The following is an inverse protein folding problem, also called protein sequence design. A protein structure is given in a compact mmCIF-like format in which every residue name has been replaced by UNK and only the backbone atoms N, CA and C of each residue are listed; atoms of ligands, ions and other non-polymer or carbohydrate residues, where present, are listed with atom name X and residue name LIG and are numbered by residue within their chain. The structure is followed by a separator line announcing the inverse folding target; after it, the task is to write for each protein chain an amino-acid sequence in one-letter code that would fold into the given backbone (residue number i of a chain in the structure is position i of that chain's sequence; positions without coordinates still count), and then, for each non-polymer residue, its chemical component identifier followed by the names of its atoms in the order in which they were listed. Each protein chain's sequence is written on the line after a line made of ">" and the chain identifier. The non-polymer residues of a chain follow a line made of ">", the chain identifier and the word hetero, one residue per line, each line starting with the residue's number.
data_IF_396528124221
#
_entry.id   IF_396528124221
#
_cell.length_a   1.000
_cell.length_b   1.000
_cell.length_c   1.000
_cell.angle_alpha   90.00
_cell.angle_beta   90.00
_cell.angle_gamma   90.00
#
_symmetry.space_group_name_H-M   'P 1'
#
loop_
_entity.id
_entity.type
_entity.pdbx_description
1 polymer ?
#
# COMPACT_ATOMS: atom_id res chain seq x y z
N UNK A 1 -3.15 -30.15 37.12
CA UNK A 1 -4.87 -29.01 37.45
C UNK A 1 -4.67 -28.45 35.71
N UNK A 2 -4.74 -29.44 34.51
CA UNK A 2 -5.23 -29.13 33.83
C UNK A 2 -4.04 -28.27 32.65
N UNK A 3 -3.14 -28.97 32.58
CA UNK A 3 -1.91 -28.53 31.43
C UNK A 3 -2.66 -28.15 29.72
N UNK A 4 -2.56 -26.79 29.41
CA UNK A 4 -3.01 -26.91 28.36
C UNK A 4 -1.53 -27.08 27.14
N UNK A 5 -1.74 -28.10 26.40
CA UNK A 5 -0.18 -28.25 25.73
C UNK A 5 0.06 -27.31 24.69
N UNK A 6 1.23 -26.93 24.86
CA UNK A 6 1.70 -26.01 23.30
C UNK A 6 0.96 -26.24 21.62
N UNK A 7 0.45 -27.70 21.91
CA UNK A 7 -0.26 -27.66 20.40
C UNK A 7 -1.11 -27.50 20.34
N UNK A 8 -1.82 -26.89 21.09
CA UNK A 8 -3.61 -26.00 20.90
C UNK A 8 -3.04 -24.65 20.62
N UNK A 9 -2.18 -24.06 20.57
CA UNK A 9 -1.44 -22.29 19.93
C UNK A 9 -1.92 -22.17 18.74
N UNK A 10 -1.33 -22.94 17.88
CA UNK A 10 -1.70 -22.87 16.49
C UNK A 10 -3.28 -23.05 16.29
N UNK A 11 -4.03 -23.94 16.44
CA UNK A 11 -5.56 -23.95 16.20
C UNK A 11 -6.31 -22.77 16.85
N UNK A 12 -5.79 -22.24 17.58
CA UNK A 12 -6.19 -20.27 17.85
C UNK A 12 -5.72 -19.75 17.12
N UNK A 13 -4.39 -19.61 16.71
CA UNK A 13 -4.32 -18.23 15.32
C UNK A 13 -5.00 -18.99 14.21
N UNK A 14 -4.99 -20.02 13.89
CA UNK A 14 -5.83 -20.45 12.65
C UNK A 14 -7.06 -19.67 12.80
N UNK A 15 -7.70 -20.19 14.05
CA UNK A 15 -9.47 -19.55 14.54
C UNK A 15 -9.64 -18.41 14.25
N UNK A 16 -8.66 -17.42 14.53
CA UNK A 16 -8.72 -16.20 14.35
C UNK A 16 -7.85 -15.13 12.30
N UNK A 17 -6.96 -16.21 12.35
CA UNK A 17 -6.83 -15.94 10.67
C UNK A 17 -7.90 -16.32 10.04
N UNK A 18 -8.71 -17.34 10.02
CA UNK A 18 -9.75 -17.74 9.34
C UNK A 18 -11.02 -16.73 9.90
N UNK A 19 -11.05 -15.98 11.24
CA UNK A 19 -12.00 -15.06 11.80
C UNK A 19 -11.92 -13.87 10.58
N UNK A 20 -10.94 -13.08 10.49
CA UNK A 20 -10.77 -12.14 9.72
C UNK A 20 -10.79 -12.50 8.33
N UNK A 21 -9.86 -13.90 7.41
CA UNK A 21 -10.58 -14.21 6.20
C UNK A 21 -12.14 -15.02 5.72
N UNK A 22 -12.80 -15.10 7.08
CA UNK A 22 -14.35 -15.33 6.85
C UNK A 22 -14.80 -13.74 6.77
N UNK A 23 -14.62 -12.65 7.78
CA UNK A 23 -14.91 -11.25 7.58
C UNK A 23 -14.52 -11.01 6.20
N UNK A 24 -13.27 -10.79 5.80
CA UNK A 24 -13.42 -10.13 4.55
C UNK A 24 -14.34 -10.73 3.18
N UNK A 25 -14.08 -12.06 3.57
CA UNK A 25 -15.44 -13.29 2.70
C UNK A 25 -16.87 -12.76 2.68
N UNK A 26 -17.02 -12.51 4.15
CA UNK A 26 -18.41 -12.30 3.87
C UNK A 26 -18.73 -10.47 3.92
N UNK A 27 -17.69 -10.19 3.72
CA UNK A 27 -17.98 -8.55 3.27
C UNK A 27 -18.05 -8.60 1.75
N UNK A 28 -17.38 -9.51 1.27
CA UNK A 28 -17.61 -10.07 -0.15
C UNK A 28 -18.86 -10.83 -0.42
N UNK A 29 -19.55 -11.67 0.01
CA UNK A 29 -20.55 -12.41 0.01
C UNK A 29 -21.72 -10.89 0.28
N UNK A 30 -21.54 -10.38 1.10
CA UNK A 30 -22.83 -9.51 1.56
C UNK A 30 -22.51 -8.05 0.40
N UNK A 31 -22.05 -8.23 -0.89
CA UNK A 31 -21.64 -7.11 -1.86
C UNK A 31 -22.48 -7.73 -2.98
N UNK A 32 -23.50 -9.07 -2.45
CA UNK A 32 -24.17 -9.48 -4.12
C UNK A 32 -25.43 -8.87 -3.71
N UNK A 33 -25.70 -7.66 -5.04
CA UNK A 33 -26.63 -6.82 -4.73
C UNK A 33 -28.61 -7.24 -4.60
N UNK A 34 -28.95 -7.45 -3.43
CA UNK A 34 -30.12 -7.08 -3.33
C UNK A 34 -31.24 -6.23 -4.26
N UNK A 35 -31.15 -5.85 -5.26
CA UNK A 35 -32.17 -5.16 -5.79
C UNK A 35 -33.88 -4.90 -5.27
N UNK A 36 -34.06 -3.74 -4.52
CA UNK A 36 -35.51 -3.75 -4.60
C UNK A 36 -35.52 -1.79 -4.18
N UNK A 37 -36.82 -1.16 -4.61
CA UNK A 37 -36.86 0.16 -4.08
C UNK A 37 -36.37 1.72 -4.46
N UNK A 38 -36.55 1.92 -5.81
CA UNK A 38 -36.33 3.19 -5.91
C UNK A 38 -38.37 3.77 -6.52
N UNK A 39 -38.98 4.66 -5.61
CA UNK A 39 -39.83 5.01 -5.83
C UNK A 39 -39.67 6.62 -6.27
N UNK A 40 -40.70 6.88 -7.36
CA UNK A 40 -40.76 7.35 -8.35
C UNK A 40 -41.12 8.88 -7.74
N UNK A 41 -40.46 10.42 -8.44
CA UNK A 41 -41.19 11.79 -8.39
C UNK A 41 -40.98 12.67 -9.32
N UNK A 42 -41.97 12.28 -9.99
CA UNK A 42 -41.77 13.29 -11.20
C UNK A 42 -42.18 14.85 -11.28
N UNK A 43 -41.38 15.76 -12.21
CA UNK A 43 -41.89 17.33 -12.00
C UNK A 43 -41.68 17.67 -13.33
N UNK A 44 -42.89 17.85 -14.55
CA UNK A 44 -42.55 18.75 -16.01
C UNK A 44 -42.43 20.10 -16.38
N UNK A 45 -41.78 20.10 -16.49
CA UNK A 45 -41.84 22.17 -17.26
C UNK A 45 -40.97 22.28 -18.54
N UNK A 46 -41.38 22.36 -19.70
CA UNK A 46 -40.65 23.10 -20.84
C UNK A 46 -39.81 22.74 -21.28
N UNK A 47 -40.07 22.81 -22.81
CA UNK A 47 -39.53 22.23 -24.41
C UNK A 47 -38.71 23.62 -23.97
N UNK A 48 -37.59 23.07 -24.15
CA UNK A 48 -35.87 23.60 -24.56
C UNK A 48 -35.29 22.13 -25.77
N UNK A 49 -35.59 22.32 -27.19
CA UNK A 49 -35.25 21.33 -27.45
C UNK A 49 -33.38 20.71 -27.65
N UNK A 50 -33.39 20.48 -26.59
CA UNK A 50 -31.82 19.45 -26.27
C UNK A 50 -31.23 19.36 -27.60
N UNK A 51 -30.30 18.84 -27.94
CA UNK A 51 -29.92 18.70 -28.85
C UNK A 51 -30.10 17.18 -29.65
N UNK A 52 -30.70 17.38 -31.13
CA UNK A 52 -31.26 15.78 -31.48
C UNK A 52 -30.34 15.64 -32.51
N UNK A 53 -29.47 14.34 -31.34
CA UNK A 53 -28.48 13.04 -31.46
C UNK A 53 -27.54 12.84 -30.84
N UNK A 54 -27.60 13.83 -29.46
CA UNK A 54 -27.30 13.38 -28.47
C UNK A 54 -28.23 12.28 -27.79
N UNK A 55 -27.58 10.89 -28.09
CA UNK A 55 -28.57 9.83 -27.32
C UNK A 55 -29.49 10.49 -25.59
N UNK A 56 -30.75 10.21 -25.87
CA UNK A 56 -31.05 10.58 -24.78
C UNK A 56 -30.82 9.25 -23.26
N UNK A 57 -29.47 8.88 -23.61
CA UNK A 57 -28.68 8.30 -22.10
C UNK A 57 -28.66 9.63 -21.23
N UNK A 58 -29.32 9.70 -20.14
CA UNK A 58 -29.49 9.74 -19.04
C UNK A 58 -27.93 10.39 -19.02
N UNK A 59 -27.87 11.35 -19.18
CA UNK A 59 -27.15 12.88 -18.18
C UNK A 59 -27.13 12.85 -17.27
N UNK A 60 -26.30 11.62 -16.66
CA UNK A 60 -26.41 12.07 -14.65
C UNK A 60 -25.51 13.04 -14.17
N UNK A 61 -26.35 14.47 -14.02
CA UNK A 61 -25.34 15.49 -13.58
C UNK A 61 -24.44 15.80 -13.66
N UNK A 62 -23.43 14.99 -14.37
CA UNK A 62 -21.89 15.92 -14.69
C UNK A 62 -21.97 16.54 -15.75
N UNK A 63 -22.76 15.65 -16.96
CA UNK A 63 -22.20 16.15 -18.39
C UNK A 63 -23.53 17.84 -18.60
N UNK A 64 -24.20 18.23 -17.67
CA UNK A 64 -24.76 19.21 -18.05
C UNK A 64 -24.27 20.02 -17.07
N UNK A 65 -23.16 20.15 -16.36
CA UNK A 65 -22.93 21.07 -15.23
C UNK A 65 -21.59 21.70 -16.45
N UNK A 66 -20.65 20.91 -17.16
CA UNK A 66 -19.76 21.34 -17.74
C UNK A 66 -19.46 22.00 -18.88
N UNK A 67 -21.15 21.00 -20.15
CA UNK A 67 -21.60 21.79 -21.05
C UNK A 67 -22.35 22.80 -20.91
N UNK A 68 -22.81 23.43 -19.88
CA UNK A 68 -23.70 24.55 -19.62
C UNK A 68 -23.06 25.68 -20.46
N UNK A 69 -24.04 26.25 -21.53
CA UNK A 69 -23.63 27.32 -22.31
C UNK A 69 -23.80 26.50 -23.86
N UNK A 70 -23.45 25.78 -24.30
CA UNK A 70 -23.26 24.72 -25.11
C UNK A 70 -24.27 24.47 -26.07
N UNK A 71 -24.65 24.83 -27.49
CA UNK A 71 -25.62 24.86 -28.74
C UNK A 71 -25.18 24.15 -29.99
N UNK A 72 -25.33 23.21 -30.07
CA UNK A 72 -25.46 22.41 -31.31
C UNK A 72 -26.42 23.56 -32.29
N UNK A 73 -25.71 24.04 -33.26
CA UNK A 73 -26.18 25.28 -34.55
C UNK A 73 -26.81 24.21 -35.48
N UNK A 74 -28.69 24.01 -35.43
CA UNK A 74 -29.21 23.52 -36.41
C UNK A 74 -29.32 23.71 -38.15
N UNK A 75 -28.49 23.09 -38.93
CA UNK A 75 -28.45 23.63 -39.98
C UNK A 75 -27.18 23.68 -40.55
N UNK A 76 -26.10 23.66 -39.59
CA UNK A 76 -24.65 23.54 -40.37
C UNK A 76 -24.33 22.16 -39.82
N UNK A 77 -24.03 21.29 -40.54
CA UNK A 77 -23.20 19.91 -40.13
C UNK A 77 -22.09 20.03 -39.30
N UNK A 78 -22.40 19.88 -37.33
CA UNK A 78 -21.04 19.68 -37.09
C UNK A 78 -20.51 21.17 -36.00
N UNK A 79 -21.14 22.27 -36.32
CA UNK A 79 -20.85 23.76 -35.63
C UNK A 79 -21.26 23.71 -34.50
N UNK A 80 -20.53 24.17 -32.97
CA UNK A 80 -21.36 24.27 -31.58
C UNK A 80 -20.71 25.12 -31.67
N UNK A 81 -21.48 26.14 -30.69
CA UNK A 81 -21.51 27.51 -30.48
C UNK A 81 -21.63 27.52 -28.91
N UNK A 82 -20.98 27.89 -28.25
CA UNK A 82 -20.70 28.14 -26.98
C UNK A 82 -19.79 29.46 -26.53
N UNK A 83 -19.96 29.54 -24.69
CA UNK A 83 -19.19 31.02 -24.14
C UNK A 83 -18.10 31.25 -24.16
N UNK A 84 -17.08 32.43 -24.37
CA UNK A 84 -15.82 32.50 -24.60
C UNK A 84 -15.29 31.75 -23.81
N UNK A 85 -15.40 32.20 -22.12
CA UNK A 85 -14.74 31.70 -21.03
C UNK A 85 -15.08 30.40 -20.63
N UNK A 86 -15.43 29.09 -21.31
CA UNK A 86 -15.37 27.88 -21.18
C UNK A 86 -14.79 26.86 -22.33
N UNK A 87 -13.80 26.26 -21.97
CA UNK A 87 -13.56 25.02 -23.12
C UNK A 87 -14.53 23.96 -23.42
N UNK A 88 -14.09 24.11 -24.52
CA UNK A 88 -15.30 22.55 -24.64
C UNK A 88 -14.36 21.73 -25.81
N UNK A 89 -14.81 20.12 -25.97
CA UNK A 89 -14.22 19.15 -26.20
C UNK A 89 -15.14 17.50 -26.38
N UNK A 90 -15.74 17.59 -27.39
CA UNK A 90 -16.80 16.90 -27.29
C UNK A 90 -15.98 15.55 -26.46
N UNK A 91 -15.07 14.73 -26.84
CA UNK A 91 -14.81 13.38 -26.15
C UNK A 91 -14.73 13.88 -24.40
N UNK A 92 -14.81 14.97 -24.09
CA UNK A 92 -14.88 15.37 -22.69
C UNK A 92 -16.68 14.53 -21.85
N UNK A 93 -17.22 14.63 -23.37
CA UNK A 93 -18.93 14.22 -23.20
C UNK A 93 -19.27 12.52 -23.22
N UNK A 94 -18.58 11.72 -23.19
CA UNK A 94 -18.44 10.32 -23.20
C UNK A 94 -18.89 9.91 -21.66
N UNK A 95 -19.93 9.01 -21.82
CA UNK A 95 -20.61 8.20 -20.73
C UNK A 95 -19.53 7.86 -20.01
N UNK A 96 -19.70 7.91 -18.95
CA UNK A 96 -17.81 7.06 -17.66
C UNK A 96 -18.81 5.60 -17.34
N UNK A 97 -20.26 5.52 -18.25
CA UNK A 97 -20.46 3.61 -17.70
C UNK A 97 -22.48 4.22 -17.57
N UNK A 98 -22.53 2.87 -17.37
CA UNK A 98 -23.89 2.71 -16.68
C UNK A 98 -24.42 3.64 -15.21
N UNK A 99 -25.43 3.75 -14.86
CA UNK A 99 -26.55 3.57 -13.20
C UNK A 99 -25.62 2.75 -12.28
N UNK A 100 -25.63 1.87 -12.74
CA UNK A 100 -25.24 0.72 -12.21
C UNK A 100 -24.26 0.56 -11.91
N UNK A 101 -23.14 0.49 -12.89
CA UNK A 101 -21.76 0.52 -12.45
C UNK A 101 -21.45 1.99 -11.37
N UNK A 102 -22.43 3.47 -11.60
CA UNK A 102 -21.69 4.41 -10.99
C UNK A 102 -22.61 3.97 -9.26
N UNK A 103 -23.45 3.38 -9.31
CA UNK A 103 -23.82 3.07 -7.48
C UNK A 103 -22.68 1.95 -6.95
N UNK A 104 -22.29 0.88 -8.12
CA UNK A 104 -21.02 -0.10 -7.56
C UNK A 104 -20.14 0.48 -7.01
N UNK A 105 -19.48 1.75 -7.75
CA UNK A 105 -18.19 2.66 -7.63
C UNK A 105 -18.53 2.81 -6.21
N UNK A 106 -19.57 4.23 -5.87
CA UNK A 106 -20.03 4.57 -4.83
C UNK A 106 -19.99 3.45 -3.63
N UNK A 107 -20.58 2.60 -4.08
CA UNK A 107 -20.50 1.45 -2.74
C UNK A 107 -19.40 0.63 -2.29
N UNK A 108 -18.58 0.98 -3.28
CA UNK A 108 -17.22 0.18 -3.01
C UNK A 108 -16.29 0.92 -2.75
N UNK A 109 -16.46 2.43 -3.04
CA UNK A 109 -15.62 3.59 -2.28
C UNK A 109 -16.16 3.41 -1.00
N UNK A 110 -17.52 3.53 -0.12
CA UNK A 110 -17.57 3.33 1.07
C UNK A 110 -17.11 2.11 1.83
N UNK A 111 -16.86 0.99 1.02
CA UNK A 111 -16.30 -0.40 1.77
C UNK A 111 -14.98 0.23 1.97
N UNK A 112 -14.53 0.65 1.06
CA UNK A 112 -13.09 0.79 1.38
C UNK A 112 -12.44 2.07 2.21
N UNK A 113 -13.41 3.25 2.73
CA UNK A 113 -13.59 4.03 3.58
C UNK A 113 -13.62 3.30 4.63
N UNK A 114 -14.50 2.67 4.85
CA UNK A 114 -14.93 2.00 6.01
C UNK A 114 -14.06 0.96 6.80
N UNK A 115 -12.88 0.40 5.69
CA UNK A 115 -11.87 -0.51 5.53
C UNK A 115 -10.94 0.33 6.59
N UNK A 116 -10.33 1.43 5.89
CA UNK A 116 -9.40 2.32 6.44
C UNK A 116 -9.51 3.07 6.86
N UNK A 117 -11.19 3.29 8.35
CA UNK A 117 -10.87 3.83 9.15
C UNK A 117 -10.81 2.90 10.31
N UNK A 118 -11.39 1.58 10.02
CA UNK A 118 -11.01 0.35 10.72
C UNK A 118 -9.47 0.05 11.06
N UNK A 119 -8.57 0.22 10.00
CA UNK A 119 -7.42 0.15 10.09
C UNK A 119 -6.63 1.10 10.63
N UNK A 120 -6.80 2.05 10.61
CA UNK A 120 -6.31 3.29 11.07
C UNK A 120 -6.74 3.50 12.85
N UNK A 121 -7.74 2.78 13.31
CA UNK A 121 -8.82 2.88 14.42
C UNK A 121 -7.17 1.29 15.41
N UNK A 122 -7.17 0.32 14.45
CA UNK A 122 -6.20 -0.74 15.00
C UNK A 122 -5.17 -0.07 14.96
N UNK A 123 -4.38 0.47 13.97
CA UNK A 123 -3.00 0.88 13.91
C UNK A 123 -2.57 1.87 15.12
N UNK A 124 -3.52 2.73 15.34
CA UNK A 124 -3.71 3.64 16.28
C UNK A 124 -3.25 2.98 17.74
N UNK A 125 -4.03 1.94 17.53
CA UNK A 125 -4.00 1.39 19.48
C UNK A 125 -3.09 0.47 18.95
N UNK A 126 -2.43 -0.23 18.06
CA UNK A 126 -1.07 -1.07 18.30
C UNK A 126 0.10 0.40 18.11
N UNK A 127 -0.07 1.76 17.47
CA UNK A 127 0.81 2.40 18.21
C UNK A 127 0.85 2.75 19.52
N UNK A 128 -0.05 2.77 19.67
CA UNK A 128 0.08 2.79 21.33
C UNK A 128 0.89 2.28 21.92
N UNK A 129 0.91 0.85 21.49
CA UNK A 129 1.18 -0.19 22.17
C UNK A 129 3.13 -0.06 21.73
N UNK A 130 3.19 0.61 20.60
CA UNK A 130 4.48 0.98 19.71
C UNK A 130 4.81 -0.39 19.21
N UNK A 131 3.84 -1.16 18.77
CA UNK A 131 4.40 -2.21 18.14
C UNK A 131 3.51 -1.71 16.34
N UNK A 132 3.48 -0.91 15.69
CA UNK A 132 3.05 0.01 14.58
C UNK A 132 4.11 0.44 13.84
N UNK A 133 4.00 0.14 12.74
CA UNK A 133 5.12 0.53 11.80
C UNK A 133 4.55 1.68 10.94
N UNK A 134 5.46 2.91 10.67
CA UNK A 134 4.81 4.27 10.10
C UNK A 134 4.31 3.61 8.76
N UNK A 135 5.14 3.03 7.83
CA UNK A 135 4.63 2.61 6.65
C UNK A 135 2.90 2.38 6.34
N UNK A 136 2.12 1.48 7.36
CA UNK A 136 1.01 0.87 7.18
C UNK A 136 0.21 2.16 7.49
N UNK A 137 0.51 2.81 8.43
CA UNK A 137 -0.51 4.10 8.94
C UNK A 137 -0.69 5.08 7.97
N UNK A 138 0.71 5.57 6.74
CA UNK A 138 1.05 6.64 6.32
C UNK A 138 0.12 6.14 4.78
N UNK A 139 0.24 4.75 4.74
CA UNK A 139 -0.58 4.05 3.85
C UNK A 139 -2.07 4.21 3.38
N UNK A 140 -2.17 3.77 4.52
CA UNK A 140 -3.66 3.86 5.02
C UNK A 140 -4.41 5.68 5.17
N UNK A 141 -3.52 6.49 5.55
CA UNK A 141 -4.29 7.96 5.82
C UNK A 141 -4.03 8.26 4.01
N UNK A 142 -3.41 8.26 3.31
CA UNK A 142 -3.14 8.13 1.93
C UNK A 142 -4.73 7.62 1.18
N UNK A 143 -4.98 6.89 1.49
CA UNK A 143 -5.77 5.75 0.80
C UNK A 143 -7.22 6.14 1.55
N UNK A 144 -7.65 6.53 2.56
CA UNK A 144 -8.76 7.43 2.88
C UNK A 144 -8.73 8.77 2.95
N UNK A 145 -7.94 9.54 2.39
CA UNK A 145 -7.83 10.33 1.78
C UNK A 145 -8.17 10.50 0.30
N UNK A 146 -7.36 9.69 -0.52
CA UNK A 146 -7.79 9.78 -1.85
C UNK A 146 -9.60 9.15 -2.32
N UNK A 147 -10.46 7.94 -1.21
CA UNK A 147 -11.30 7.36 -1.43
C UNK A 147 -12.18 8.70 -0.53
N UNK A 148 -12.19 9.82 0.58
CA UNK A 148 -12.78 10.82 0.42
C UNK A 148 -12.78 11.69 -0.75
N UNK A 149 -11.65 11.94 -1.54
CA UNK A 149 -11.56 12.90 -2.63
C UNK A 149 -12.58 12.27 -3.88
N UNK A 150 -12.42 10.78 -3.64
CA UNK A 150 -12.97 10.41 -4.62
C UNK A 150 -14.35 10.63 -4.66
N UNK A 151 -15.07 9.95 -3.62
CA UNK A 151 -16.39 9.87 -3.17
C UNK A 151 -17.03 11.49 -3.53
N UNK A 152 -16.44 12.26 -3.74
CA UNK A 152 -17.41 13.66 -3.69
C UNK A 152 -16.80 14.19 -5.20
N UNK A 153 -15.41 14.25 -5.66
CA UNK A 153 -14.96 15.05 -6.42
C UNK A 153 -14.23 13.71 -7.27
N UNK A 154 -14.24 12.38 -7.74
CA UNK A 154 -14.00 12.19 -8.86
C UNK A 154 -13.49 12.57 -10.01
N UNK A 155 -14.65 12.75 -10.58
CA UNK A 155 -15.02 13.91 -12.00
C UNK A 155 -14.57 15.47 -11.59
N UNK A 156 -14.23 15.70 -10.70
CA UNK A 156 -14.01 17.03 -10.62
C UNK A 156 -12.04 17.50 -11.04
N UNK A 157 -12.02 18.41 -12.06
CA UNK A 157 -10.80 19.03 -11.96
C UNK A 157 -9.95 19.27 -11.15
N UNK A 158 -8.73 19.07 -10.14
CA UNK A 158 -7.91 18.20 -10.97
C UNK A 158 -7.81 16.83 -10.84
N UNK A 159 -9.18 15.84 -10.27
CA UNK A 159 -9.11 14.48 -9.70
C UNK A 159 -9.20 14.06 -11.44
N UNK A 160 -9.81 14.13 -12.10
CA UNK A 160 -10.06 13.85 -13.37
C UNK A 160 -9.21 14.78 -14.50
N UNK A 161 -8.28 14.97 -15.01
CA UNK A 161 -7.59 15.47 -16.31
C UNK A 161 -8.83 15.52 -17.14
N UNK A 162 -9.38 16.81 -17.81
CA UNK A 162 -9.85 16.78 -19.26
C UNK A 162 -8.93 17.37 -20.17
N UNK A 163 -8.23 16.53 -20.82
CA UNK A 163 -7.26 17.20 -21.95
C UNK A 163 -7.69 17.87 -22.63
N UNK A 164 -7.28 18.32 -23.71
CA UNK A 164 -7.37 19.00 -25.20
C UNK A 164 -7.32 17.81 -26.20
N UNK A 165 -6.74 16.82 -25.91
CA UNK A 165 -6.89 15.67 -27.27
C UNK A 165 -7.77 14.83 -26.83
N UNK A 166 -8.73 15.49 -25.92
CA UNK A 166 -10.52 15.01 -25.83
C UNK A 166 -10.35 13.54 -24.65
N UNK A 167 -8.87 12.95 -24.58
CA UNK A 167 -9.02 11.86 -23.44
C UNK A 167 -8.77 12.42 -22.04
N UNK A 168 -9.21 11.83 -21.03
CA UNK A 168 -9.44 12.54 -19.67
C UNK A 168 -7.98 10.85 -18.94
N UNK A 169 -8.14 11.76 -18.20
CA UNK A 169 -6.26 10.70 -16.90
C UNK A 169 -7.22 10.97 -15.74
N UNK A 170 -7.36 10.08 -15.05
CA UNK A 170 -7.74 10.12 -13.50
C UNK A 170 -6.24 10.06 -12.82
N UNK A 171 -5.89 11.53 -12.38
CA UNK A 171 -4.77 11.92 -11.93
C UNK A 171 -4.85 11.67 -10.24
N UNK A 172 -6.37 12.04 -9.48
CA UNK A 172 -5.90 11.35 -8.54
C UNK A 172 -5.75 9.70 -7.89
N UNK A 173 -5.94 9.10 -8.82
CA UNK A 173 -5.36 7.64 -8.59
C UNK A 173 -3.82 7.98 -8.98
N UNK A 174 -3.36 8.40 -10.15
CA UNK A 174 -1.78 7.91 -10.30
C UNK A 174 -1.16 8.83 -9.03
N UNK A 175 -1.89 10.38 -8.40
CA UNK A 175 -1.38 10.74 -7.36
C UNK A 175 -1.21 9.89 -6.02
N UNK A 176 -1.80 9.65 -5.91
CA UNK A 176 -2.26 8.27 -4.48
C UNK A 176 -1.16 7.21 -4.96
N UNK A 177 -1.22 6.61 -5.87
CA UNK A 177 0.23 5.92 -6.36
C UNK A 177 1.13 6.25 -5.74
N UNK A 178 1.86 7.35 -6.79
CA UNK A 178 3.22 7.91 -6.16
C UNK A 178 3.50 8.50 -4.63
N UNK A 179 2.33 8.38 -3.39
CA UNK A 179 2.43 8.33 -2.27
C UNK A 179 2.85 7.09 -1.53
N UNK A 180 1.46 6.18 -2.00
CA UNK A 180 1.67 4.68 -1.13
C UNK A 180 2.53 3.81 -1.58
N UNK A 181 2.37 3.57 -3.18
CA UNK A 181 3.68 2.31 -3.51
C UNK A 181 4.79 2.73 -3.14
N UNK A 182 5.48 3.92 -3.17
CA UNK A 182 7.14 3.47 -2.41
C UNK A 182 7.00 3.19 -1.45
N UNK A 183 5.98 3.84 -0.62
CA UNK A 183 6.30 3.20 0.87
C UNK A 183 5.78 2.07 0.94
N UNK A 184 5.18 1.51 0.44
CA UNK A 184 4.97 -0.16 0.63
C UNK A 184 6.30 -0.43 -0.03
N UNK A 185 6.76 -0.64 -0.54
CA UNK A 185 8.23 -1.03 -1.09
C UNK A 185 9.32 -0.72 -0.06
N UNK A 186 9.27 0.28 0.27
CA UNK A 186 10.16 0.75 1.53
C UNK A 186 9.51 -0.33 3.12
N UNK A 187 8.38 -0.77 3.28
CA UNK A 187 8.11 -1.81 4.12
C UNK A 187 8.37 -2.77 3.38
N UNK A 188 8.13 -3.27 1.92
CA UNK A 188 8.82 -4.37 1.67
C UNK A 188 10.12 -4.66 1.69
N UNK A 189 10.99 -3.87 1.65
CA UNK A 189 12.43 -3.43 1.50
C UNK A 189 12.96 -4.11 3.25
N UNK A 190 12.24 -3.81 4.05
CA UNK A 190 12.62 -4.25 5.77
C UNK A 190 11.03 -4.63 5.97
N UNK A 191 10.98 -5.90 5.44
CA UNK A 191 10.00 -6.46 6.12
C UNK A 191 9.63 -7.39 7.55
N UNK A 192 10.94 -7.29 7.96
CA UNK A 192 10.94 -8.09 9.42
C UNK A 192 10.90 -6.55 10.55
N UNK A 193 11.60 -5.72 9.83
CA UNK A 193 11.01 -4.05 10.72
C UNK A 193 12.45 -4.11 11.68
N UNK A 194 13.38 -4.90 11.49
CA UNK A 194 14.63 -4.85 12.35
C UNK A 194 16.04 -4.29 11.72
N UNK A 195 16.20 -4.12 10.53
CA UNK A 195 17.60 -3.81 9.46
C UNK A 195 16.69 -1.68 9.78
N UNK A 196 18.03 -0.95 10.21
CA UNK A 196 17.94 0.46 10.30
C UNK A 196 18.35 0.89 8.96
N UNK A 197 19.23 0.02 7.93
CA UNK A 197 20.06 0.59 6.51
C UNK A 197 19.17 0.14 5.55
N UNK A 198 18.74 1.21 4.60
CA UNK A 198 18.29 0.63 3.27
C UNK A 198 18.89 0.41 2.45
N UNK A 199 19.43 -0.96 1.65
CA UNK A 199 20.27 -1.46 1.15
C UNK A 199 19.92 -0.73 -0.99
N UNK A 200 21.03 -0.80 -1.48
CA UNK A 200 21.13 -0.24 -2.94
C UNK A 200 20.06 -0.83 -3.67
N UNK A 201 19.72 -1.92 -3.55
CA UNK A 201 18.17 -2.50 -3.99
C UNK A 201 16.76 -1.97 -3.71
N UNK A 202 16.72 -1.08 -2.61
CA UNK A 202 15.55 -0.81 -1.87
C UNK A 202 15.69 0.77 -2.95
N UNK A 203 16.40 1.41 -3.36
CA UNK A 203 16.20 2.54 -4.31
C UNK A 203 16.44 2.11 -5.20
N UNK A 204 16.76 0.76 -5.76
CA UNK A 204 16.10 0.72 -7.28
C UNK A 204 14.99 -0.06 -7.13
N UNK A 205 14.13 -0.58 -6.37
CA UNK A 205 12.95 -0.56 -6.18
C UNK A 205 11.71 0.84 -6.24
N UNK A 206 12.62 1.64 -5.57
CA UNK A 206 11.83 3.14 -5.01
C UNK A 206 11.97 4.08 -6.73
N UNK A 207 13.04 3.82 -7.29
CA UNK A 207 12.95 4.57 -8.37
C UNK A 207 12.20 3.64 -9.63
N UNK A 208 12.36 2.65 -9.80
CA UNK A 208 11.32 1.65 -11.19
C UNK A 208 10.24 2.28 -10.54
N UNK A 209 10.00 1.40 -9.41
CA UNK A 209 8.26 1.53 -9.08
C UNK A 209 7.55 3.48 -9.48
N UNK A 210 8.21 4.36 -9.31
CA UNK A 210 7.89 6.06 -9.66
C UNK A 210 7.90 6.12 -11.00
N UNK A 211 9.43 5.27 -12.08
CA UNK A 211 9.08 4.93 -13.35
C UNK A 211 8.29 4.98 -13.59
N UNK A 212 7.65 3.39 -13.04
CA UNK A 212 6.42 2.64 -13.73
C UNK A 212 5.01 4.13 -13.80
N UNK A 213 4.79 4.40 -12.67
CA UNK A 213 3.98 5.24 -12.52
C UNK A 213 4.19 6.80 -13.44
N UNK A 214 5.12 7.50 -13.27
CA UNK A 214 5.12 8.53 -14.22
C UNK A 214 4.84 7.88 -15.57
N UNK A 215 5.21 6.99 -16.32
CA UNK A 215 5.42 6.59 -17.27
C UNK A 215 4.04 5.75 -17.44
N UNK A 216 2.90 5.52 -17.18
CA UNK A 216 2.04 5.16 -16.89
C UNK A 216 0.88 6.24 -17.18
N UNK A 217 1.01 7.24 -16.19
CA UNK A 217 0.66 7.90 -16.30
C UNK A 217 0.70 8.94 -17.50
N UNK A 218 1.57 9.37 -18.08
CA UNK A 218 2.57 10.14 -18.88
C UNK A 218 1.40 9.32 -20.37
N UNK A 219 1.53 7.98 -20.33
CA UNK A 219 0.61 7.51 -21.48
C UNK A 219 -0.73 7.32 -21.14
N UNK A 220 -1.13 7.89 -20.37
CA UNK A 220 -3.06 7.77 -19.71
C UNK A 220 -3.30 9.52 -20.23
N UNK A 221 -2.15 10.23 -20.05
CA UNK A 221 -2.68 11.35 -20.31
C UNK A 221 -1.86 11.91 -21.90
N UNK A 222 -1.23 11.06 -22.89
CA UNK A 222 -1.02 11.08 -24.27
C UNK A 222 -2.39 10.15 -24.82
N UNK A 223 -2.88 10.85 -25.80
CA UNK A 223 -3.93 11.07 -26.65
C UNK A 223 -3.80 9.48 -27.42
N UNK A 224 -4.72 9.35 -28.36
CA UNK A 224 -5.07 7.84 -28.79
C UNK A 224 -4.06 7.62 -30.09
N UNK A 225 -2.56 7.31 -29.70
CA UNK A 225 -1.50 6.93 -30.94
C UNK A 225 -0.05 6.50 -30.30
N UNK A 226 0.54 6.59 -31.24
CA UNK A 226 2.08 5.46 -30.76
C UNK A 226 2.82 5.96 -29.80
N UNK A 227 3.00 7.68 -29.08
CA UNK A 227 3.07 8.04 -27.82
C UNK A 227 2.47 7.29 -26.83
N UNK A 228 1.14 7.39 -26.51
CA UNK A 228 0.54 6.01 -25.31
C UNK A 228 1.59 5.08 -25.28
N UNK A 229 1.49 4.36 -26.53
CA UNK A 229 1.98 3.02 -26.48
C UNK A 229 3.52 2.76 -26.24
N UNK A 230 4.37 3.54 -26.47
CA UNK A 230 5.37 3.93 -26.21
C UNK A 230 6.08 4.04 -24.68
N UNK A 231 5.17 5.30 -23.90
CA UNK A 231 5.32 5.50 -22.60
C UNK A 231 4.70 4.09 -21.81
N UNK A 232 3.75 3.47 -22.46
CA UNK A 232 2.91 2.33 -22.02
C UNK A 232 4.38 1.65 -21.60
N UNK A 233 4.40 1.16 -22.56
CA UNK A 233 6.17 0.23 -22.54
C UNK A 233 6.91 0.51 -21.66
N UNK A 234 7.53 1.55 -21.91
CA UNK A 234 8.53 2.35 -21.10
C UNK A 234 8.51 1.81 -19.47
N UNK A 235 7.00 2.18 -19.21
CA UNK A 235 6.46 2.23 -17.88
C UNK A 235 6.52 0.22 -17.50
N UNK A 236 6.20 -0.50 -18.08
CA UNK A 236 6.42 -2.21 -18.48
C UNK A 236 7.79 -2.46 -18.09
N UNK A 237 8.36 -1.67 -19.21
CA UNK A 237 9.94 -2.07 -18.74
C UNK A 237 10.74 -1.55 -17.22
N UNK A 238 10.10 -0.53 -16.53
CA UNK A 238 10.14 -0.28 -15.36
C UNK A 238 9.68 -0.86 -14.30
N UNK A 239 7.90 -1.47 -14.69
CA UNK A 239 7.58 -2.67 -13.61
C UNK A 239 8.14 -3.92 -13.79
N UNK A 240 8.35 -4.47 -15.20
CA UNK A 240 9.25 -5.76 -14.67
C UNK A 240 10.60 -5.92 -14.26
N UNK A 241 10.85 -4.80 -14.10
CA UNK A 241 12.17 -4.15 -13.02
C UNK A 241 11.99 -4.27 -11.64
N UNK A 242 10.91 -3.75 -11.13
CA UNK A 242 10.32 -3.82 -10.17
C UNK A 242 9.85 -4.92 -9.54
N UNK A 243 9.09 -5.91 -10.34
CA UNK A 243 8.50 -6.90 -10.18
C UNK A 243 9.89 -7.58 -9.86
N UNK A 244 11.19 -7.88 -10.73
CA UNK A 244 11.81 -8.85 -10.80
C UNK A 244 12.99 -8.22 -8.78
N UNK A 245 12.77 -7.39 -9.00
CA UNK A 245 13.48 -6.88 -7.53
C UNK A 245 12.42 -7.09 -6.23
N UNK A 246 10.99 -7.50 -6.63
CA UNK A 246 10.62 -7.57 -5.57
C UNK A 246 10.49 -9.06 -4.95
N UNK A 247 10.71 -9.45 -6.24
CA UNK A 247 10.81 -11.23 -5.93
C UNK A 247 12.11 -11.48 -4.91
N UNK A 248 13.48 -10.89 -5.85
CA UNK A 248 14.75 -11.05 -4.76
C UNK A 248 14.30 -10.94 -3.35
N UNK A 249 13.65 -9.93 -3.22
CA UNK A 249 13.31 -9.29 -1.68
C UNK A 249 12.29 -10.31 -1.45
N UNK A 250 10.93 -10.63 -1.81
CA UNK A 250 10.47 -12.18 -1.13
C UNK A 250 11.02 -13.36 -0.72
N UNK A 251 12.03 -13.87 -1.77
CA UNK A 251 12.86 -15.28 -1.54
C UNK A 251 14.06 -14.45 -0.26
N UNK A 252 14.84 -13.41 -0.17
CA UNK A 252 15.02 -13.23 1.43
C UNK A 252 14.56 -13.41 2.00
N UNK A 253 13.48 -12.96 1.90
CA UNK A 253 12.59 -12.76 3.38
C UNK A 253 11.79 -13.85 3.96
N UNK A 254 11.76 -14.64 2.96
CA UNK A 254 11.40 -16.11 3.14
C UNK A 254 12.14 -17.21 3.79
N UNK A 255 13.69 -16.82 3.62
CA UNK A 255 14.89 -17.44 4.30
C UNK A 255 15.13 -16.58 5.40
N UNK A 256 15.08 -15.03 5.70
CA UNK A 256 14.91 -14.61 6.93
C UNK A 256 14.42 -14.38 7.94
N UNK A 257 12.83 -14.83 8.08
CA UNK A 257 12.28 -15.25 8.86
C UNK A 257 11.95 -16.51 9.30
N UNK A 258 11.47 -16.63 10.78
CA UNK A 258 11.18 -17.66 11.42
C UNK A 258 10.75 -18.98 10.54
N UNK A 259 11.01 -19.96 11.22
CA UNK A 259 9.85 -20.88 9.79
C UNK A 259 8.63 -20.92 10.82
N UNK A 260 7.72 -22.08 10.10
CA UNK A 260 6.29 -22.12 10.61
C UNK A 260 5.39 -20.75 10.17
N UNK A 261 4.60 -19.90 11.19
CA UNK A 261 4.04 -19.31 10.72
C UNK A 261 4.25 -17.86 9.96
N UNK A 262 5.05 -17.45 10.05
CA UNK A 262 6.27 -15.99 9.20
C UNK A 262 6.16 -16.12 7.99
N UNK A 263 7.03 -17.80 7.60
CA UNK A 263 7.05 -18.15 6.22
C UNK A 263 5.41 -18.26 5.36
N UNK A 264 4.49 -18.67 6.19
CA UNK A 264 3.65 -18.38 5.06
C UNK A 264 2.88 -17.15 5.24
N UNK A 265 2.73 -16.03 5.90
CA UNK A 265 2.89 -15.26 5.94
C UNK A 265 3.37 -14.18 4.57
N UNK A 266 4.74 -14.28 4.58
CA UNK A 266 5.08 -13.84 3.78
C UNK A 266 5.41 -14.41 2.24
N UNK A 267 4.62 -16.06 2.40
CA UNK A 267 3.89 -16.07 0.87
C UNK A 267 2.69 -15.92 0.55
N UNK A 268 1.91 -15.86 1.77
CA UNK A 268 0.71 -14.77 1.36
C UNK A 268 1.16 -13.18 0.80
N UNK A 269 1.45 -12.56 1.76
CA UNK A 269 1.89 -11.61 0.88
C UNK A 269 2.79 -11.58 -0.19
N UNK A 270 3.38 -11.86 -0.30
CA UNK A 270 3.51 -12.21 -2.14
C UNK A 270 2.62 -12.31 -2.99
N UNK A 271 2.30 -13.71 -2.92
CA UNK A 271 1.14 -14.01 -3.52
C UNK A 271 -0.09 -12.50 -3.85
N UNK A 272 -1.00 -11.93 -2.62
CA UNK A 272 -1.08 -10.74 -2.55
C UNK A 272 -0.76 -9.88 -3.51
N UNK A 273 0.25 -9.49 -3.12
CA UNK A 273 1.56 -8.07 -3.85
C UNK A 273 1.30 -8.59 -5.57
N UNK A 274 2.00 -9.43 -5.95
CA UNK A 274 1.68 -10.51 -7.45
C UNK A 274 0.48 -10.14 -8.11
N UNK A 275 -0.24 -10.84 -7.21
CA UNK A 275 -1.36 -10.98 -7.58
C UNK A 275 -2.34 -9.57 -7.95
N UNK A 276 -2.27 -8.62 -6.72
CA UNK A 276 -3.20 -7.30 -7.10
C UNK A 276 -2.29 -6.37 -8.04
N UNK A 277 -0.82 -6.23 -7.96
CA UNK A 277 0.07 -5.53 -8.92
C UNK A 277 0.11 -5.74 -10.28
N UNK A 278 0.00 -7.25 -10.70
CA UNK A 278 -0.11 -7.32 -11.84
C UNK A 278 -1.23 -7.01 -12.54
N UNK A 279 -2.34 -6.64 -12.04
CA UNK A 279 -3.97 -6.25 -12.65
C UNK A 279 -3.72 -4.83 -12.92
N UNK A 280 -3.28 -3.83 -12.09
CA UNK A 280 -3.12 -2.60 -12.31
C UNK A 280 -2.37 -2.24 -14.31
N UNK A 281 -1.58 -2.93 -14.69
CA UNK A 281 -1.53 -2.49 -15.72
C UNK A 281 -2.54 -3.56 -16.70
N UNK A 282 -3.02 -4.48 -16.67
CA UNK A 282 -3.88 -4.89 -17.33
C UNK A 282 -5.72 -4.37 -17.43
N UNK A 283 -5.72 -3.64 -16.28
CA UNK A 283 -6.71 -2.85 -16.08
C UNK A 283 -6.52 -1.40 -16.69
N UNK A 284 -5.48 -0.97 -16.63
CA UNK A 284 -4.61 -0.01 -17.59
C UNK A 284 -5.36 -0.24 -19.13
N UNK A 285 -4.97 -1.04 -19.64
CA UNK A 285 -5.21 -1.67 -20.90
C UNK A 285 -6.49 -1.73 -21.25
N UNK A 286 -7.36 -2.59 -20.39
CA UNK A 286 -8.86 -2.75 -20.58
C UNK A 286 -9.44 -1.62 -20.84
N UNK A 287 -9.03 -0.61 -19.48
CA UNK A 287 -9.82 0.88 -19.12
C UNK A 287 -10.11 1.67 -20.25
N UNK A 288 -10.62 3.01 -19.75
CA UNK A 288 -10.64 4.12 -20.64
C UNK A 288 -9.22 4.65 -21.35
N UNK A 289 -8.14 4.46 -20.34
CA UNK A 289 -6.76 5.15 -21.01
C UNK A 289 -6.47 4.11 -22.09
N UNK A 290 -6.81 2.98 -21.83
CA UNK A 290 -6.31 1.76 -23.02
C UNK A 290 -7.10 1.74 -24.05
N UNK A 291 -7.77 0.31 -24.22
CA UNK A 291 -8.68 0.36 -25.48
C UNK A 291 -10.14 0.13 -24.92
N UNK A 292 -10.81 0.97 -24.15
CA UNK A 292 -11.84 1.00 -23.68
C UNK A 292 -13.05 -0.70 -23.41
N UNK A 293 -12.68 -1.32 -22.97
CA UNK A 293 -13.59 -2.37 -22.95
C UNK A 293 -14.38 -2.79 -21.45
N UNK A 294 -13.99 -1.92 -20.40
CA UNK A 294 -14.83 -1.73 -19.54
C UNK A 294 -14.63 -0.16 -19.10
N UNK A 295 -15.78 0.06 -18.55
CA UNK A 295 -16.12 2.14 -18.86
C UNK A 295 -15.10 2.74 -17.39
N UNK A 296 -15.18 3.87 -17.42
CA UNK A 296 -14.80 4.52 -16.25
C UNK A 296 -15.05 4.14 -15.04
N UNK A 297 -16.50 4.03 -14.32
CA UNK A 297 -16.91 3.63 -13.55
C UNK A 297 -16.56 1.70 -13.10
N UNK A 298 -16.80 1.09 -13.83
CA UNK A 298 -16.07 -0.47 -13.74
C UNK A 298 -14.15 -0.54 -13.92
N UNK A 299 -13.49 0.63 -14.35
CA UNK A 299 -12.26 0.68 -13.84
C UNK A 299 -12.03 1.04 -12.59
N UNK A 300 -12.71 2.31 -11.82
CA UNK A 300 -12.95 2.49 -10.76
C UNK A 300 -13.11 1.69 -10.06
N UNK A 301 -14.41 0.95 -10.39
CA UNK A 301 -15.01 -0.46 -9.22
C UNK A 301 -13.67 -1.55 -8.81
N UNK A 302 -12.95 -1.92 -9.98
CA UNK A 302 -11.52 -2.72 -10.39
C UNK A 302 -10.69 -1.78 -9.26
N UNK A 303 -10.30 -1.15 -9.52
CA UNK A 303 -9.10 -0.36 -8.62
C UNK A 303 -9.06 -0.51 -7.55
N UNK A 304 -10.55 -0.17 -6.82
CA UNK A 304 -11.06 -0.31 -5.61
C UNK A 304 -10.84 -1.56 -4.88
N UNK A 305 -11.10 -2.52 -5.56
CA UNK A 305 -10.92 -4.18 -5.17
C UNK A 305 -9.32 -4.30 -5.25
N UNK A 306 -8.41 -3.88 -5.99
CA UNK A 306 -7.70 -4.14 -5.39
C UNK A 306 -6.37 -3.34 -4.83
N UNK A 307 -7.33 -2.15 -4.40
CA UNK A 307 -6.32 -1.44 -3.16
C UNK A 307 -6.65 -1.65 -2.25
N UNK A 308 -8.02 -2.44 -1.82
CA UNK A 308 -8.05 -3.03 -0.95
C UNK A 308 -7.03 -4.51 -0.42
N UNK A 309 -6.61 -5.08 -1.57
CA UNK A 309 -6.07 -6.18 -1.28
C UNK A 309 -4.25 -5.86 -1.10
N UNK A 310 -3.41 -5.03 -2.41
CA UNK A 310 -2.92 -4.45 -1.99
C UNK A 310 -2.36 -3.27 -1.02
N UNK A 311 -3.45 -2.65 -0.57
CA UNK A 311 -2.92 -1.70 0.46
C UNK A 311 -3.14 -2.41 1.60
N UNK A 312 -4.57 -1.92 2.08
CA UNK A 312 -5.32 -3.04 3.48
C UNK A 312 -5.01 -4.12 3.76
N UNK A 313 -5.22 -5.00 3.05
CA UNK A 313 -4.54 -6.52 2.99
C UNK A 313 -3.62 -6.69 3.18
N UNK A 314 -2.48 -6.45 2.35
CA UNK A 314 -1.42 -6.34 2.42
C UNK A 314 -0.31 -6.15 3.56
N UNK A 315 -1.04 -4.64 3.69
CA UNK A 315 -0.46 -4.13 5.19
C UNK A 315 -0.80 -4.50 6.53
N UNK A 316 -1.72 -5.05 6.78
CA UNK A 316 -2.10 -5.84 7.99
C UNK A 316 -1.86 -6.99 8.25
N UNK A 317 -1.25 -8.06 6.88
CA UNK A 317 -0.28 -9.10 7.17
C UNK A 317 1.01 -8.75 7.32
N UNK A 318 1.70 -7.45 7.04
CA UNK A 318 2.97 -6.98 7.12
C UNK A 318 2.94 -6.74 8.47
N UNK A 319 2.32 -5.94 9.08
CA UNK A 319 2.05 -5.86 10.40
C UNK A 319 2.22 -7.23 11.48
N UNK A 320 1.15 -8.41 10.83
CA UNK A 320 0.78 -9.60 11.62
C UNK A 320 2.43 -9.83 11.60
N UNK A 321 3.25 -9.93 10.55
CA UNK A 321 4.36 -10.66 10.51
C UNK A 321 5.33 -10.01 11.07
N UNK A 322 5.69 -8.56 11.42
CA UNK A 322 6.11 -7.91 12.48
C UNK A 322 6.05 -8.53 13.64
N UNK A 323 4.61 -8.41 14.15
CA UNK A 323 4.58 -8.64 15.60
C UNK A 323 4.79 -10.45 15.48
N UNK A 324 4.76 -11.07 14.93
CA UNK A 324 5.33 -12.23 15.47
C UNK A 324 6.84 -12.61 15.24
N UNK A 325 7.62 -12.07 14.67
CA UNK A 325 8.77 -11.82 14.52
C UNK A 325 9.31 -11.36 15.85
N UNK A 326 8.85 -10.41 16.40
CA UNK A 326 8.86 -9.51 17.59
C UNK A 326 8.58 -10.33 18.77
N UNK A 327 7.92 -11.29 18.83
CA UNK A 327 7.18 -12.33 19.74
C UNK A 327 8.74 -13.60 19.25
N UNK A 328 8.54 -13.99 18.80
CA UNK A 328 9.66 -15.15 18.37
C UNK A 328 10.95 -14.53 18.91
N UNK A 329 11.20 -12.82 18.93
CA UNK A 329 12.88 -12.64 19.38
C UNK A 329 12.55 -12.94 20.77
N UNK A 330 11.36 -12.14 21.23
CA UNK A 330 11.38 -12.14 22.92
C UNK A 330 11.39 -13.33 23.48
N UNK A 331 10.65 -14.85 23.07
CA UNK A 331 10.71 -15.92 23.35
C UNK A 331 12.12 -16.42 23.17
N UNK A 332 12.93 -16.76 21.95
CA UNK A 332 13.91 -17.53 21.48
C UNK A 332 15.12 -16.55 21.73
N UNK A 333 15.15 -15.38 21.85
CA UNK A 333 16.27 -14.72 21.53
C UNK A 333 16.76 -13.97 19.96
N UNK A 334 17.04 -13.14 19.65
CA UNK A 334 17.65 -12.55 18.49
C UNK A 334 18.98 -13.57 18.07
N UNK A 335 18.33 -14.72 17.96
CA UNK A 335 19.81 -16.06 17.55
C UNK A 335 19.37 -16.07 15.74
N UNK A 336 20.48 -15.75 15.17
CA UNK A 336 20.18 -16.30 13.09
C UNK A 336 21.84 -16.77 12.62
N UNK A 337 21.33 -17.63 12.04
CA UNK A 337 21.86 -18.32 11.14
C UNK A 337 22.48 -17.85 10.14
N UNK A 338 23.64 -17.90 9.72
CA UNK A 338 24.03 -17.71 8.11
C UNK A 338 23.74 -18.51 7.00
N UNK A 339 22.61 -18.41 6.14
CA UNK A 339 22.48 -19.01 5.26
C UNK A 339 22.66 -18.71 3.59
N UNK A 340 23.67 -19.52 2.94
CA UNK A 340 23.95 -19.14 1.29
C UNK A 340 22.65 -19.89 0.59
N UNK A 341 21.67 -18.40 0.17
CA UNK A 341 21.01 -19.14 -1.27
C UNK A 341 21.49 -18.30 -2.18
N UNK A 342 21.19 -18.87 -3.15
CA UNK A 342 21.57 -18.33 -4.99
C UNK A 342 20.22 -17.78 -5.44
N UNK A 343 20.05 -16.13 -5.54
CA UNK A 343 18.88 -15.75 -5.72
C UNK A 343 19.36 -15.11 -7.35
N UNK A 344 18.28 -15.14 -8.42
CA UNK A 344 18.42 -15.12 -9.45
C UNK A 344 19.78 -15.10 -10.03
N UNK A 345 20.72 -16.21 -9.45
CA UNK A 345 21.74 -16.35 -10.22
C UNK A 345 23.42 -16.03 -9.24
N UNK A 346 22.88 -15.09 -8.47
CA UNK A 346 24.00 -14.33 -7.05
C UNK A 346 23.64 -15.14 -5.96
N UNK A 347 25.20 -15.49 -5.30
CA UNK A 347 24.92 -15.97 -4.01
C UNK A 347 24.66 -14.67 -3.07
N UNK A 348 23.62 -15.22 -2.65
CA UNK A 348 23.16 -14.18 -1.11
C UNK A 348 23.40 -14.59 0.23
N UNK A 349 23.72 -13.98 0.74
CA UNK A 349 24.32 -14.81 2.50
C UNK A 349 23.04 -13.73 3.19
N UNK A 350 21.97 -15.04 3.72
CA UNK A 350 21.00 -14.19 4.27
C UNK A 350 20.96 -14.84 6.32
N UNK A 351 20.87 -13.81 6.89
CA UNK A 351 20.45 -14.15 8.67
C UNK A 351 18.93 -14.87 8.82
N UNK A 352 18.64 -15.96 8.91
CA UNK A 352 17.84 -16.66 9.35
C UNK A 352 17.81 -17.05 10.73
N UNK A 353 16.39 -16.02 10.87
CA UNK A 353 16.13 -16.46 12.18
C UNK A 353 15.98 -17.93 12.68
N UNK A 354 16.31 -18.44 14.32
CA UNK A 354 16.32 -19.77 14.48
C UNK A 354 16.08 -19.82 15.53
N UNK A 355 15.08 -21.04 16.32
CA UNK A 355 14.97 -21.51 17.53
C UNK A 355 16.51 -21.46 18.03
N UNK A 356 16.02 -22.25 19.73
CA UNK A 356 17.08 -22.85 20.56
C UNK A 356 17.33 -23.98 19.94
N UNK A 357 16.71 -24.91 19.60
CA UNK A 357 16.80 -26.17 19.21
C UNK A 357 17.68 -26.19 18.09
N UNK A 358 17.01 -25.51 17.03
CA UNK A 358 18.21 -25.40 16.21
C UNK A 358 19.40 -24.92 16.03
N UNK A 359 19.43 -24.11 17.32
CA UNK A 359 20.70 -23.49 17.14
C UNK A 359 21.79 -24.12 18.38
N UNK A 360 21.17 -25.10 18.97
CA UNK A 360 21.87 -26.02 19.93
C UNK A 360 22.13 -27.10 18.79
N UNK A 361 21.55 -27.91 17.78
CA UNK A 361 22.22 -28.25 16.40
C UNK A 361 23.53 -27.90 15.80
N UNK A 362 23.33 -26.92 15.46
CA UNK A 362 24.54 -26.17 14.73
C UNK A 362 25.56 -24.67 15.14
N UNK A 363 25.92 -25.10 16.76
CA UNK A 363 26.40 -23.89 17.59
C UNK A 363 27.37 -23.03 16.71
N UNK A 364 28.12 -23.47 15.78
CA UNK A 364 29.65 -23.06 14.70
C UNK A 364 28.93 -22.14 14.34
N UNK A 365 27.75 -22.07 13.74
CA UNK A 365 26.99 -21.23 12.51
C UNK A 365 25.92 -19.93 12.79
N UNK A 366 25.72 -20.30 14.26
CA UNK A 366 24.73 -19.61 14.90
C UNK A 366 25.55 -18.34 15.97
N UNK A 367 24.96 -16.98 15.39
CA UNK A 367 25.29 -15.72 15.91
C UNK A 367 24.11 -15.19 16.68
N UNK A 368 24.40 -15.35 18.14
CA UNK A 368 23.55 -14.76 18.87
C UNK A 368 23.68 -13.26 19.31
N UNK A 369 22.74 -12.34 19.04
CA UNK A 369 23.33 -11.20 18.56
C UNK A 369 22.80 -10.48 19.57
N UNK A 370 21.87 -10.98 20.84
CA UNK A 370 21.41 -10.52 22.47
C UNK A 370 19.96 -9.46 21.93
N UNK A 371 19.52 -9.53 23.19
CA UNK A 371 18.10 -8.37 22.92
C UNK A 371 18.82 -7.29 23.37
N UNK A 372 19.64 -7.23 24.26
CA UNK A 372 20.06 -5.29 25.08
C UNK A 372 19.79 -4.00 23.84
N UNK A 373 20.40 -4.12 22.35
CA UNK A 373 19.52 -3.71 21.48
C UNK A 373 18.51 -3.38 21.53
N UNK A 374 17.12 -4.31 21.86
CA UNK A 374 15.68 -4.43 21.19
C UNK A 374 15.20 -4.31 22.53
N UNK A 375 15.65 -4.05 23.36
CA UNK A 375 15.41 -4.30 24.82
C UNK A 375 14.47 -2.77 25.30
N UNK A 376 15.54 -1.91 24.79
CA UNK A 376 14.67 -0.20 24.81
C UNK A 376 13.96 -0.19 23.83
N UNK A 377 13.97 -1.07 22.74
CA UNK A 377 12.28 -0.51 22.04
C UNK A 377 11.27 -0.08 23.03
N UNK A 378 10.03 0.61 22.91
CA UNK A 378 8.98 0.63 23.47
C UNK A 378 8.19 -0.68 23.07
N UNK A 379 7.82 -1.01 21.96
CA UNK A 379 7.33 -2.33 21.26
C UNK A 379 7.65 -3.74 22.41
N UNK A 380 9.19 -3.47 22.37
CA UNK A 380 9.84 -4.93 23.03
C UNK A 380 9.23 -4.90 24.84
N UNK A 381 9.53 -3.88 25.27
CA UNK A 381 9.04 -3.56 26.63
C UNK A 381 7.11 -3.65 26.91
N UNK A 382 6.92 -3.24 25.99
CA UNK A 382 5.00 -3.46 26.02
C UNK A 382 4.78 -4.76 25.46
N UNK A 383 5.01 -5.59 24.65
CA UNK A 383 5.23 -7.12 23.94
C UNK A 383 5.36 -8.04 25.50
N UNK A 384 6.84 -7.60 25.54
CA UNK A 384 7.47 -8.86 26.79
C UNK A 384 6.41 -8.88 28.23
N UNK A 385 6.23 -7.66 28.67
CA UNK A 385 4.86 -7.65 30.05
C UNK A 385 3.92 -8.53 29.60
N UNK A 386 3.33 -8.15 28.09
CA UNK A 386 2.11 -9.11 27.79
C UNK A 386 2.34 -10.55 27.60
N UNK A 387 3.26 -10.79 26.91
CA UNK A 387 3.74 -12.25 27.44
C UNK A 387 4.06 -12.76 28.67
N UNK A 388 4.30 -12.29 29.47
CA UNK A 388 4.39 -12.29 30.82
C UNK A 388 3.21 -12.37 31.01
N UNK A 389 2.31 -11.44 31.66
CA UNK A 389 1.02 -11.78 31.73
C UNK A 389 0.09 -12.79 30.97
N UNK A 390 0.45 -13.51 29.98
CA UNK A 390 -0.11 -14.79 29.63
C UNK A 390 0.80 -16.02 30.52
N UNK A 391 1.75 -15.69 31.13
CA UNK A 391 2.77 -17.05 31.75
C UNK A 391 3.88 -17.16 30.90
N UNK A 392 4.11 -16.50 29.61
CA UNK A 392 5.19 -16.67 28.55
C UNK A 392 6.54 -16.71 29.42
N UNK A 393 6.96 -17.60 29.54
CA UNK A 393 8.62 -17.02 29.66
C UNK A 393 8.98 -16.05 28.55
N UNK A 394 10.33 -15.37 29.27
CA UNK A 394 10.23 -14.13 28.20
C UNK A 394 12.40 -13.75 28.14
N UNK A 395 12.88 -14.00 27.64
CA UNK A 395 14.37 -13.99 27.72
C UNK A 395 14.91 -12.39 27.63
N UNK A 396 13.91 -11.33 27.74
CA UNK A 396 14.27 -10.01 27.72
C UNK A 396 14.87 -9.80 29.15
N UNK A 397 15.66 -10.49 29.73
CA UNK A 397 16.72 -10.28 30.55
C UNK A 397 17.70 -9.78 29.71
N UNK A 398 18.65 -8.53 30.73
CA UNK A 398 19.89 -7.71 29.96
C UNK A 398 20.74 -8.36 30.19
N UNK A 399 20.98 -9.69 29.22
CA UNK A 399 22.02 -10.35 29.11
C UNK A 399 22.69 -10.02 28.04
N UNK A 400 23.12 -8.50 28.27
CA UNK A 400 24.18 -8.54 27.52
C UNK A 400 25.56 -9.61 27.96
N UNK A 401 26.39 -9.67 26.87
CA UNK A 401 27.38 -10.75 27.32
C UNK A 401 27.93 -9.83 28.57
N UNK A 402 27.29 -10.71 29.84
CA UNK A 402 28.31 -10.62 30.85
C UNK A 402 29.65 -11.72 30.88
N UNK A 403 30.49 -10.88 29.85
CA UNK A 403 31.80 -11.17 29.97
C UNK A 403 32.11 -10.70 31.10
N UNK A 404 32.54 -11.56 32.22
CA UNK A 404 33.31 -10.77 33.35
C UNK A 404 34.78 -10.16 32.82
N UNK A 405 34.18 -9.36 32.31
CA UNK A 405 35.84 -7.98 31.71
C UNK A 405 35.46 -7.13 33.44
N UNK A 406 36.20 -8.15 34.23
CA UNK A 406 36.64 -7.19 35.60
C UNK A 406 37.24 -5.90 35.02
N UNK A 407 36.41 -5.07 34.82
CA UNK A 407 37.17 -3.78 34.67
C UNK A 407 37.63 -3.08 35.72
N UNK A 408 38.61 -3.80 35.77
CA UNK A 408 39.50 -2.67 37.76
C UNK A 408 39.46 -1.17 37.43
N UNK A 409 38.27 -0.82 38.51
CA UNK A 409 38.36 0.49 38.62
C UNK A 409 39.71 1.16 39.16
N UNK A 410 40.37 1.42 38.25
CA UNK A 410 41.70 2.11 38.34
C UNK A 410 41.26 3.60 38.76
N UNK A 411 41.42 4.11 39.35
CA UNK A 411 40.90 5.37 39.64
C UNK A 411 42.19 6.12 39.02
N UNK A 412 42.01 7.36 38.65
CA UNK A 412 42.66 8.63 37.94
C UNK A 412 41.02 9.68 37.61
N UNK A 413 41.26 10.90 38.78
CA UNK A 413 42.46 11.98 38.87
C UNK A 413 41.86 12.81 38.03
N UNK A 414 41.28 13.70 38.75
CA UNK A 414 40.65 15.06 38.15
C UNK A 414 41.21 15.92 37.28
N UNK A 415 40.80 16.57 36.55
CA UNK A 415 41.08 17.94 35.10
C UNK A 415 39.86 18.03 35.02
N UNK A 416 38.91 19.40 34.68
CA UNK A 416 39.74 20.86 35.11
C UNK A 416 39.19 21.91 33.74
N UNK A 417 38.31 22.40 33.49
CA UNK A 417 38.41 23.64 32.77
C UNK A 417 37.94 23.49 31.40
N UNK A 418 36.56 24.55 31.47
CA UNK A 418 36.79 25.58 30.06
C UNK A 418 36.66 25.07 28.79
N UNK A 419 35.78 26.08 27.87
CA UNK A 419 36.17 26.24 27.00
C UNK A 419 34.96 25.68 25.55
N UNK A 420 33.67 27.10 25.78
CA UNK A 420 33.56 28.24 24.96
C UNK A 420 34.65 28.57 23.56
N UNK A 421 33.40 27.96 22.91
CA UNK A 421 33.58 28.57 21.67
C UNK A 421 31.99 28.37 20.92
N UNK A 422 31.44 29.39 20.08
CA UNK A 422 31.78 30.90 19.41
C UNK A 422 31.97 30.19 18.56
N UNK A 423 30.84 29.97 16.94
CA UNK A 423 30.60 31.32 16.55
C UNK A 423 31.23 31.34 15.03
N UNK A 424 29.85 31.90 14.12
CA UNK A 424 30.49 32.28 12.98
C UNK A 424 30.41 30.95 11.90
N UNK A 425 30.18 31.27 11.00
CA UNK A 425 29.70 31.95 9.79
C UNK A 425 28.42 31.96 8.67
N UNK A 426 28.24 32.93 8.33
CA UNK A 426 27.19 33.01 7.26
C UNK A 426 27.87 32.75 5.42
N UNK A 427 27.27 31.77 4.92
CA UNK A 427 27.46 32.32 3.14
C UNK A 427 26.58 33.00 2.46
N UNK A 428 26.80 34.44 2.63
CA UNK A 428 26.40 34.50 1.27
C UNK A 428 27.12 34.15 -0.23
N UNK A 429 26.43 33.65 -1.09
CA UNK A 429 25.71 34.84 -1.91
C UNK A 429 26.93 35.29 -3.34
N UNK A 430 26.70 34.21 -4.42
CA UNK A 430 27.31 34.99 -5.62
C UNK A 430 27.24 33.99 -6.50
N UNK A 431 26.29 34.66 -7.53
CA UNK A 431 26.22 33.68 -9.07
C UNK A 431 25.07 34.10 -9.66
#
# INVERSE_FOLDING_TARGET
>A
RTETSIADLPAMAATRALGLAALAALTLLLCAPSASAAGAFGLTGANITEVPGAPACVLGGVGHEIYGGFFQITGSDGWVAGPQDKCYCEGWAESHGSKQEADGAKALAWIVFAICVACLVFYGYEAWKATCGWEEVYVCIIELAHVCLAIWHETDSPATLYLSTGNMALWLRYAEWLLSCPVILIHLSNLTGMKNDYSKRTMGLLVSDIGTIVFGCTAAMSGVGYLKITFFFIGLAYGFYSFFLVAKVYIEAYHTVPKGICRLIVRGLAYDFFGSWCMFPILFVLGPEGFGHISAYGSVMAHFILDITSKNLWGLGAHFLRVKIHEHILIHGNITKKTKITVAGDPVEVEEYVDEAEAAEEPDKVVNKGTAELANRASFLVMRENLKKKGVDVRASLDGPSGEKHMEMGGMGGMGGMGGMGGMGGMGGMG
#
